data_IF_209843388301
#
_entry.id   IF_209843388301
#
_cell.length_a   1.000
_cell.length_b   1.000
_cell.length_c   1.000
_cell.angle_alpha   90.00
_cell.angle_beta   90.00
_cell.angle_gamma   90.00
#
_symmetry.space_group_name_H-M   'P 1'
#
loop_
_entity.id
_entity.type
_entity.pdbx_description
1 polymer ?
#
# COMPACT_ATOMS: atom_id res chain seq x y z
N UNK A 1 -5.86 -13.16 11.76
CA UNK A 1 -6.70 -12.16 11.56
C UNK A 1 -7.04 -12.12 10.24
N UNK A 2 -8.22 -11.98 9.85
CA UNK A 2 -8.62 -11.52 8.47
C UNK A 2 -8.54 -10.02 7.89
N UNK A 3 -8.40 -9.76 6.76
CA UNK A 3 -8.15 -8.19 6.59
C UNK A 3 -9.00 -7.72 6.34
N UNK A 4 -10.44 -8.57 5.91
CA UNK A 4 -11.31 -7.78 6.75
C UNK A 4 -11.74 -7.37 8.25
N UNK A 5 -11.18 -8.19 8.74
CA UNK A 5 -11.84 -7.39 10.42
C UNK A 5 -11.11 -6.27 10.53
N UNK A 6 -9.71 -5.77 10.06
CA UNK A 6 -9.24 -4.52 10.05
C UNK A 6 -9.73 -3.80 9.29
N UNK A 7 -10.51 -3.10 8.28
CA UNK A 7 -11.23 -2.48 7.59
C UNK A 7 -12.48 -2.48 8.20
N UNK A 8 -13.37 -1.39 9.10
CA UNK A 8 -14.28 -0.79 9.41
C UNK A 8 -15.03 -0.55 8.17
N UNK A 9 -16.24 -1.32 8.39
CA UNK A 9 -17.69 -1.13 7.66
C UNK A 9 -17.94 0.00 7.34
N UNK A 10 -17.51 0.80 7.86
CA UNK A 10 -18.02 2.21 8.61
C UNK A 10 -16.72 3.49 7.58
N UNK A 11 -15.91 3.20 6.91
CA UNK A 11 -14.88 4.10 5.93
C UNK A 11 -15.67 3.89 4.63
N UNK A 12 -15.61 5.59 4.50
CA UNK A 12 -16.47 5.92 3.55
C UNK A 12 -15.27 5.21 2.27
N UNK A 13 -15.94 4.97 0.76
CA UNK A 13 -15.42 4.27 0.12
C UNK A 13 -16.60 4.11 -1.15
N UNK A 14 -16.56 2.89 -2.24
CA UNK A 14 -17.06 2.38 -3.03
C UNK A 14 -17.82 3.22 -3.44
N UNK A 15 -17.92 4.52 -3.85
CA UNK A 15 -18.62 5.34 -4.79
C UNK A 15 -18.17 4.68 -6.36
N UNK A 16 -19.24 5.01 -7.33
CA UNK A 16 -19.02 4.92 -9.01
C UNK A 16 -17.71 5.51 -9.19
N UNK A 17 -16.56 4.97 -9.49
CA UNK A 17 -15.55 5.28 -9.63
C UNK A 17 -15.29 4.77 -11.87
N UNK A 18 -14.92 5.47 -12.52
CA UNK A 18 -14.39 4.87 -13.65
C UNK A 18 -13.25 4.23 -13.80
N UNK A 19 -12.93 3.60 -14.45
CA UNK A 19 -11.42 2.45 -14.98
C UNK A 19 -10.52 3.18 -14.09
N UNK A 20 -10.39 4.40 -14.91
CA UNK A 20 -9.36 5.11 -14.81
C UNK A 20 -8.94 5.51 -13.02
N UNK A 21 -9.77 6.14 -12.58
CA UNK A 21 -10.03 5.88 -11.16
C UNK A 21 -9.79 4.88 -10.60
N UNK A 22 -10.31 3.87 -10.30
CA UNK A 22 -9.95 2.77 -10.19
C UNK A 22 -8.03 2.32 -10.07
N UNK A 23 -8.06 2.22 -11.14
CA UNK A 23 -6.29 1.79 -11.97
C UNK A 23 -5.31 2.85 -10.80
N UNK A 24 -6.15 4.20 -10.19
CA UNK A 24 -5.45 5.15 -9.80
C UNK A 24 -5.39 5.07 -8.13
N UNK A 25 -6.14 3.92 -7.53
CA UNK A 25 -6.95 3.93 -6.48
C UNK A 25 -5.93 2.74 -6.11
N UNK A 26 -5.84 1.70 -7.01
CA UNK A 26 -4.74 0.67 -6.38
C UNK A 26 -3.38 0.71 -6.67
N UNK A 27 -2.84 1.94 -7.39
CA UNK A 27 -1.37 2.29 -7.42
C UNK A 27 -1.12 3.12 -6.90
N UNK A 28 -1.84 4.66 -6.70
CA UNK A 28 -1.44 6.06 -6.63
C UNK A 28 -1.93 6.30 -5.30
N UNK A 29 -3.07 6.47 -4.87
CA UNK A 29 -3.73 6.72 -3.53
C UNK A 29 -2.92 6.97 -2.00
N UNK A 30 -1.83 5.99 -1.92
CA UNK A 30 -1.24 6.18 -0.53
C UNK A 30 -0.41 6.64 -0.86
N UNK A 31 0.51 6.76 -2.16
CA UNK A 31 1.42 8.07 -2.33
C UNK A 31 1.02 9.83 -2.10
N UNK A 32 -0.65 10.10 -2.57
CA UNK A 32 -0.99 11.38 -2.45
C UNK A 32 -1.51 11.37 -1.13
N UNK A 33 -2.06 10.32 -0.76
CA UNK A 33 -2.42 10.32 0.70
C UNK A 33 -1.13 11.11 1.63
N UNK A 34 0.10 10.52 1.66
CA UNK A 34 1.44 11.17 2.29
C UNK A 34 1.56 12.88 1.73
N UNK A 35 0.95 13.40 0.65
CA UNK A 35 0.72 14.40 0.33
C UNK A 35 -0.02 15.55 0.63
N UNK A 36 -1.67 14.82 0.65
CA UNK A 36 -2.60 16.01 0.47
C UNK A 36 -3.33 15.52 2.09
N UNK A 37 -2.90 14.63 2.68
CA UNK A 37 -4.19 14.69 3.92
C UNK A 37 -2.90 14.45 5.07
N UNK A 38 -2.83 16.06 5.04
CA UNK A 38 -1.53 16.62 6.18
C UNK A 38 -2.70 17.29 7.36
N UNK A 39 -2.96 16.04 8.13
CA UNK A 39 -3.20 16.16 9.49
C UNK A 39 -3.90 15.13 10.23
N UNK A 40 -3.74 14.43 11.37
CA UNK A 40 -4.09 13.83 11.95
C UNK A 40 -5.98 13.14 12.67
N UNK A 41 -6.49 13.24 11.48
CA UNK A 41 -7.64 12.22 11.75
C UNK A 41 -6.88 10.33 11.67
N UNK A 42 -7.80 9.51 12.09
CA UNK A 42 -7.18 8.37 12.13
C UNK A 42 -6.72 7.76 10.59
N UNK A 43 -5.63 7.78 9.92
CA UNK A 43 -5.12 7.23 9.32
C UNK A 43 -5.94 6.57 7.79
N UNK A 44 -6.48 6.17 7.34
CA UNK A 44 -7.09 5.84 6.40
C UNK A 44 -6.55 4.61 5.72
N UNK A 45 -5.49 4.29 6.14
CA UNK A 45 -4.45 2.84 5.65
C UNK A 45 -3.73 2.38 6.56
N UNK A 46 -3.91 2.26 7.93
CA UNK A 46 -3.46 2.32 8.97
C UNK A 46 -2.82 0.69 9.23
N UNK A 47 -3.40 0.08 8.44
CA UNK A 47 -2.61 -1.58 8.53
C UNK A 47 -1.74 -1.79 7.24
N UNK A 48 -1.68 -0.70 6.40
CA UNK A 48 -0.47 -0.77 5.42
C UNK A 48 0.45 -0.15 5.62
N UNK A 49 1.62 -1.05 5.41
CA UNK A 49 3.40 -0.64 5.73
C UNK A 49 3.57 0.10 4.89
N UNK A 50 3.74 1.72 5.11
CA UNK A 50 4.48 2.85 4.20
C UNK A 50 5.17 3.80 5.49
N UNK A 51 6.06 4.50 4.17
CA UNK A 51 6.34 5.81 4.66
C UNK A 51 6.24 6.77 4.50
N UNK A 52 5.96 7.97 4.89
CA UNK A 52 5.27 9.10 4.41
C UNK A 52 6.87 10.23 4.73
N UNK A 53 6.65 10.94 3.25
CA UNK A 53 7.74 12.04 2.96
C UNK A 53 7.21 13.14 2.63
N UNK A 54 6.81 13.67 3.80
CA UNK A 54 5.80 14.82 4.01
C UNK A 54 7.18 16.42 3.87
N UNK A 55 6.63 17.10 2.78
CA UNK A 55 7.00 18.28 2.51
C UNK A 55 6.88 19.18 0.77
N UNK A 56 6.77 20.46 1.29
CA UNK A 56 6.57 21.08 -0.29
C UNK A 56 7.42 21.00 -1.07
N UNK A 57 9.00 20.60 -0.81
CA UNK A 57 9.56 19.82 -2.07
C UNK A 57 9.96 18.46 -1.77
N UNK A 58 9.37 17.83 -1.35
CA UNK A 58 9.39 16.31 -0.79
C UNK A 58 7.86 15.69 -1.62
N UNK A 59 7.04 16.17 -2.29
CA UNK A 59 5.71 15.65 -2.74
C UNK A 59 5.10 16.61 -3.94
N UNK A 60 4.58 15.97 -4.73
CA UNK A 60 3.81 16.98 -6.12
C UNK A 60 2.48 15.80 -6.32
N UNK A 61 1.47 16.24 -5.51
CA UNK A 61 0.30 14.57 -5.82
C UNK A 61 0.37 14.20 -7.10
N UNK A 62 0.07 13.24 -7.98
CA UNK A 62 -0.38 12.48 -9.08
C UNK A 62 -1.55 13.02 -9.51
N UNK A 63 -2.62 12.87 -8.24
CA UNK A 63 -3.65 13.32 -8.94
C UNK A 63 -3.98 15.16 -9.44
N UNK A 64 -2.78 15.29 -10.16
CA UNK A 64 -2.75 17.03 -10.46
C UNK A 64 -2.75 17.96 -9.28
N UNK A 65 -4.00 17.77 -8.69
CA UNK A 65 -3.81 18.63 -6.93
C UNK A 65 -4.34 17.63 -6.21
N UNK A 66 -4.43 18.11 -4.35
CA UNK A 66 -4.85 17.45 -3.48
C UNK A 66 -6.42 18.05 -3.83
N UNK A 67 -7.76 18.56 -4.04
CA UNK A 67 -9.20 18.71 -4.16
C UNK A 67 -9.45 17.28 -5.42
N UNK A 68 -8.42 17.36 -6.14
CA UNK A 68 -8.53 16.36 -7.65
C UNK A 68 -8.15 14.79 -6.59
N UNK A 69 -7.33 14.43 -5.85
CA UNK A 69 -7.35 13.43 -4.79
C UNK A 69 -7.94 13.54 -4.19
N UNK A 70 -8.97 14.21 -3.55
CA UNK A 70 -9.93 13.99 -2.63
C UNK A 70 -11.08 13.46 -3.19
N UNK A 71 -11.48 14.14 -4.17
CA UNK A 71 -12.52 13.39 -5.18
C UNK A 71 -12.10 11.90 -5.15
N UNK A 72 -11.24 11.78 -5.78
CA UNK A 72 -10.81 10.29 -6.19
C UNK A 72 -10.93 9.70 -5.38
N UNK A 73 -10.12 9.58 -4.03
CA UNK A 73 -10.08 8.79 -2.68
C UNK A 73 -11.87 8.43 -2.22
N UNK A 74 -12.69 9.56 -2.44
CA UNK A 74 -13.78 9.38 -1.94
C UNK A 74 -14.71 8.01 -2.81
N UNK A 75 -14.16 8.12 -4.14
CA UNK A 75 -14.83 6.73 -4.72
C UNK A 75 -13.87 5.58 -4.39
N UNK A 76 -12.95 5.53 -4.07
CA UNK A 76 -11.48 4.37 -3.88
C UNK A 76 -12.48 3.45 -2.79
N UNK A 77 -12.64 2.14 -2.96
CA UNK A 77 -13.14 1.03 -1.90
C UNK A 77 -11.98 0.76 -1.18
N UNK A 78 -11.61 0.75 0.11
CA UNK A 78 -10.73 0.45 0.90
C UNK A 78 -11.24 -1.00 1.11
N UNK A 79 -11.88 -1.45 1.07
CA UNK A 79 -12.06 -2.78 1.14
C UNK A 79 -11.34 -3.82 -0.05
N UNK A 80 -11.52 -3.16 -1.19
CA UNK A 80 -10.98 -3.63 -2.16
C UNK A 80 -9.52 -3.45 -2.14
N UNK A 81 -8.90 -2.07 -2.14
CA UNK A 81 -7.67 -1.96 -1.54
C UNK A 81 -7.08 -2.88 -0.15
N UNK A 82 -7.54 -3.18 0.21
CA UNK A 82 -7.02 -4.15 1.67
C UNK A 82 -6.88 -5.76 0.82
N UNK A 83 -7.85 -6.08 0.10
CA UNK A 83 -7.62 -7.03 -0.45
C UNK A 83 -6.57 -7.49 -1.39
N UNK A 84 -6.45 -6.46 -2.49
CA UNK A 84 -5.41 -6.28 -3.64
C UNK A 84 -3.92 -6.25 -2.70
N UNK A 85 -3.72 -5.23 -1.87
CA UNK A 85 -2.42 -5.20 -1.39
C UNK A 85 -1.79 -6.27 -0.33
N UNK A 86 -3.00 -6.82 0.32
CA UNK A 86 -2.66 -7.97 1.50
C UNK A 86 -1.94 -9.13 0.20
N UNK A 87 -2.83 -9.37 -0.78
CA UNK A 87 -2.24 -10.37 -2.13
C UNK A 87 -1.11 -9.97 -2.36
N UNK A 88 -0.57 -8.87 -2.40
CA UNK A 88 0.93 -8.56 -3.20
C UNK A 88 1.85 -8.35 -1.69
N UNK A 89 1.43 -7.83 -1.30
CA UNK A 89 2.17 -8.40 0.67
C UNK A 89 2.58 -10.15 1.04
N UNK A 90 1.54 -10.69 0.50
CA UNK A 90 1.81 -12.10 0.89
C UNK A 90 2.58 -12.35 -0.03
N UNK A 91 2.41 -12.17 -1.12
CA UNK A 91 3.49 -12.50 -2.27
C UNK A 91 4.63 -12.46 -2.20
N UNK A 92 5.40 -11.18 -2.05
CA UNK A 92 6.39 -10.65 -1.88
C UNK A 92 6.92 -11.14 -0.55
N UNK A 93 6.39 -11.60 0.52
CA UNK A 93 6.99 -12.59 1.77
C UNK A 93 7.49 -13.86 1.17
N UNK A 94 6.75 -14.37 0.31
CA UNK A 94 6.98 -16.05 -0.31
C UNK A 94 8.07 -15.62 -1.51
N UNK A 95 8.25 -14.83 -1.85
CA UNK A 95 9.74 -14.95 -2.86
C UNK A 95 11.26 -14.01 -1.92
N UNK A 96 10.51 -13.59 -0.87
CA UNK A 96 12.03 -13.60 -0.15
C UNK A 96 12.50 -14.84 0.31
N UNK A 97 13.83 -15.07 -0.10
CA UNK A 97 14.12 -16.10 -0.33
C UNK A 97 14.74 -17.10 0.72
N UNK A 98 13.97 -18.42 0.64
CA UNK A 98 13.88 -19.40 1.84
C UNK A 98 14.90 -19.16 2.82
N UNK A 99 14.61 -19.09 3.96
CA UNK A 99 15.86 -19.07 4.95
C UNK A 99 16.59 -20.11 4.94
N UNK A 100 16.43 -21.35 4.62
CA UNK A 100 16.72 -22.24 3.99
C UNK A 100 17.79 -22.82 2.70
N UNK A 101 17.33 -21.38 1.45
CA UNK A 101 18.40 -21.43 0.47
C UNK A 101 19.11 -20.88 0.52
N UNK A 102 19.42 -19.67 1.60
CA UNK A 102 20.66 -19.31 1.96
C UNK A 102 21.67 -20.20 2.96
N UNK A 103 20.63 -20.76 4.05
CA UNK A 103 21.77 -21.55 4.80
C UNK A 103 22.59 -22.24 3.71
N UNK A 104 21.73 -23.02 2.77
CA UNK A 104 22.26 -24.52 1.38
C UNK A 104 23.23 -23.64 1.15
N UNK A 105 23.31 -22.41 0.70
CA UNK A 105 24.58 -21.62 -0.23
C UNK A 105 25.52 -21.50 0.51
N UNK A 106 25.05 -21.25 1.93
CA UNK A 106 26.43 -21.33 3.72
C UNK A 106 26.88 -22.02 3.45
N UNK A 107 26.49 -23.38 3.53
CA UNK A 107 27.18 -24.23 3.97
C UNK A 107 27.72 -25.18 2.46
N UNK A 108 27.89 -24.94 1.64
CA UNK A 108 28.21 -25.45 0.38
C UNK A 108 29.84 -24.34 -0.10
N UNK A 109 29.45 -23.25 0.42
CA UNK A 109 30.39 -22.27 0.59
C UNK A 109 31.96 -22.79 1.65
N UNK A 110 31.15 -23.50 2.73
CA UNK A 110 32.08 -23.54 4.11
C UNK A 110 32.60 -24.86 3.39
N UNK A 111 32.03 -26.15 2.79
CA UNK A 111 32.27 -26.99 2.12
C UNK A 111 33.15 -26.92 1.08
N UNK A 112 32.91 -26.04 0.35
CA UNK A 112 34.42 -25.68 -0.64
C UNK A 112 35.58 -24.78 -0.08
N UNK A 113 35.45 -24.41 0.73
CA UNK A 113 36.36 -23.67 1.42
C UNK A 113 37.92 -24.25 2.67
N UNK A 114 36.94 -25.58 2.89
CA UNK A 114 37.64 -26.95 3.93
C UNK A 114 38.41 -27.62 2.45
#
# INVERSE_FOLDING_TARGET
MAVLDIVPDTLPGCGKCSRWEMEYCESNVLADHCCCERRYIPEPFPWMPHTCYIGPERCTPLAQNCAQYTRIRDCCCNRKLAVKWKGILSKASSLSLSGMTLLLFSLILFTLYL
#
